data_IF_243292101517
#
_entry.id   IF_243292101517
#
_cell.length_a   1.000
_cell.length_b   1.000
_cell.length_c   1.000
_cell.angle_alpha   90.00
_cell.angle_beta   90.00
_cell.angle_gamma   90.00
#
_symmetry.space_group_name_H-M   'P 1'
#
loop_
_entity.id
_entity.type
_entity.pdbx_description
1 polymer ?
#
# COMPACT_ATOMS: atom_id res chain seq x y z
N UNK A 1 -7.89 -13.01 -3.10
CA UNK A 1 -8.30 -13.62 -1.51
C UNK A 1 -9.06 -15.04 -1.76
N UNK A 2 -9.27 -15.65 -2.85
CA UNK A 2 -9.91 -16.83 -2.63
C UNK A 2 -8.60 -18.08 -2.50
N UNK A 3 -7.68 -17.76 -2.69
CA UNK A 3 -6.36 -18.90 -2.94
C UNK A 3 -5.99 -19.37 -1.52
N UNK A 4 -5.99 -18.40 -0.84
CA UNK A 4 -5.36 -18.59 0.56
C UNK A 4 -5.62 -19.89 1.11
N UNK A 5 -7.22 -20.17 1.63
CA UNK A 5 -8.21 -20.59 1.95
C UNK A 5 -8.75 -22.26 1.59
N UNK A 6 -8.39 -22.78 0.81
CA UNK A 6 -8.35 -23.74 -0.02
C UNK A 6 -7.68 -25.26 0.48
N UNK A 7 -6.36 -24.81 1.42
CA UNK A 7 -5.93 -25.97 1.74
C UNK A 7 -5.68 -25.98 3.19
N UNK A 8 -6.84 -25.70 3.96
CA UNK A 8 -6.68 -25.54 5.43
C UNK A 8 -7.53 -26.59 6.18
N UNK A 9 -7.36 -27.39 7.40
CA UNK A 9 -8.61 -28.25 7.56
C UNK A 9 -9.84 -27.63 8.24
N UNK A 10 -11.03 -28.73 8.18
CA UNK A 10 -12.25 -28.45 8.74
C UNK A 10 -12.27 -27.79 9.91
N UNK A 11 -11.29 -28.59 11.00
CA UNK A 11 -11.40 -27.94 12.26
C UNK A 11 -10.78 -26.36 12.09
N UNK A 12 -9.45 -25.50 11.53
CA UNK A 12 -9.42 -24.68 11.88
C UNK A 12 -10.45 -23.79 10.45
N UNK A 13 -10.83 -23.59 9.79
CA UNK A 13 -11.66 -23.08 9.28
C UNK A 13 -12.87 -23.25 10.00
N UNK A 14 -13.38 -24.02 11.22
CA UNK A 14 -14.59 -24.22 11.32
C UNK A 14 -14.10 -23.10 12.88
N UNK A 15 -13.15 -23.22 13.32
CA UNK A 15 -12.47 -21.83 14.40
C UNK A 15 -12.19 -20.52 13.69
N UNK A 16 -12.21 -20.46 12.14
CA UNK A 16 -11.89 -18.91 11.18
C UNK A 16 -13.46 -18.20 11.67
N UNK A 17 -14.59 -19.43 11.12
CA UNK A 17 -16.27 -18.93 11.10
C UNK A 17 -16.56 -18.62 12.65
N UNK A 18 -15.84 -19.24 13.35
CA UNK A 18 -16.41 -18.93 14.70
C UNK A 18 -15.32 -17.43 15.08
N UNK A 19 -14.80 -17.24 14.77
CA UNK A 19 -13.64 -15.95 15.30
C UNK A 19 -14.43 -14.93 14.26
N UNK A 20 -14.15 -15.16 13.02
CA UNK A 20 -15.30 -13.96 12.34
C UNK A 20 -16.90 -13.83 13.04
N UNK A 21 -17.44 -14.65 13.30
CA UNK A 21 -18.58 -14.38 13.84
C UNK A 21 -18.56 -13.48 15.19
N UNK A 22 -17.91 -13.81 16.18
CA UNK A 22 -17.38 -13.31 17.41
C UNK A 22 -16.62 -11.43 16.92
N UNK A 23 -16.26 -11.40 15.77
CA UNK A 23 -15.40 -10.31 15.61
C UNK A 23 -16.74 -9.31 14.79
N UNK A 24 -17.25 -9.77 14.01
CA UNK A 24 -18.73 -9.26 13.81
C UNK A 24 -19.67 -8.59 14.97
N UNK A 25 -19.97 -9.64 16.01
CA UNK A 25 -20.53 -8.88 17.03
C UNK A 25 -19.54 -7.79 17.98
N UNK A 26 -18.42 -7.90 17.80
CA UNK A 26 -18.04 -7.34 18.34
C UNK A 26 -17.78 -5.74 17.43
N UNK A 27 -17.73 -6.15 16.09
CA UNK A 27 -17.68 -4.41 15.33
C UNK A 27 -19.51 -3.97 15.31
N UNK A 28 -20.30 -4.84 15.46
CA UNK A 28 -21.70 -4.15 15.60
C UNK A 28 -22.06 -3.67 17.06
N UNK A 29 -21.37 -4.15 18.17
CA UNK A 29 -21.46 -3.63 19.59
C UNK A 29 -20.70 -2.22 19.76
N UNK A 30 -19.44 -1.99 18.88
CA UNK A 30 -18.47 -1.17 18.79
C UNK A 30 -19.83 0.52 17.69
N UNK A 31 -20.11 -0.39 16.55
CA UNK A 31 -21.01 0.70 15.74
C UNK A 31 -21.81 1.13 16.48
N UNK A 32 -22.70 0.32 16.99
CA UNK A 32 -23.57 1.06 17.53
C UNK A 32 -23.93 1.61 19.00
N UNK A 33 -22.39 1.70 19.75
CA UNK A 33 -21.85 2.21 20.78
C UNK A 33 -22.56 2.03 22.06
N UNK A 34 -23.44 0.75 22.29
CA UNK A 34 -24.32 0.03 23.08
C UNK A 34 -22.92 -0.59 24.15
N UNK A 35 -22.89 -0.14 25.20
CA UNK A 35 -22.50 -0.42 26.21
C UNK A 35 -22.69 -1.62 27.65
N UNK A 36 -23.62 -3.07 26.24
CA UNK A 36 -24.03 -4.11 27.16
C UNK A 36 -22.88 -5.05 28.00
N UNK A 37 -22.59 -5.07 29.05
CA UNK A 37 -21.74 -5.05 29.93
C UNK A 37 -21.69 -6.97 29.42
N UNK A 38 -23.29 -7.40 29.34
CA UNK A 38 -23.15 -9.19 29.79
C UNK A 38 -23.29 -9.60 28.19
N UNK A 39 -23.34 -9.16 26.75
CA UNK A 39 -22.99 -8.95 25.51
C UNK A 39 -21.39 -9.20 25.81
N UNK A 40 -20.89 -8.27 26.35
CA UNK A 40 -19.18 -8.22 26.70
C UNK A 40 -18.61 -9.65 26.57
N UNK A 41 -19.45 -9.50 28.35
CA UNK A 41 -19.30 -10.78 28.89
C UNK A 41 -19.03 -12.29 28.49
N UNK A 42 -20.06 -12.45 27.64
CA UNK A 42 -20.36 -13.69 26.80
C UNK A 42 -19.40 -13.40 25.56
N UNK A 43 -19.03 -12.57 24.90
CA UNK A 43 -18.12 -12.70 23.79
C UNK A 43 -17.15 -12.58 24.60
N UNK A 44 -16.42 -12.42 25.70
CA UNK A 44 -15.21 -12.89 26.23
C UNK A 44 -14.59 -14.58 26.63
N UNK A 45 -16.41 -15.15 26.97
CA UNK A 45 -16.28 -16.39 27.46
C UNK A 45 -15.77 -17.15 25.78
N UNK A 46 -16.79 -16.59 24.93
CA UNK A 46 -16.86 -17.66 23.05
C UNK A 46 -15.54 -17.40 23.08
N UNK A 47 -14.50 -16.18 22.87
CA UNK A 47 -13.19 -15.60 22.69
C UNK A 47 -12.42 -16.96 23.17
N UNK A 48 -12.66 -16.73 24.95
CA UNK A 48 -11.90 -18.08 24.83
C UNK A 48 -11.89 -19.68 24.87
N UNK A 49 -12.85 -19.88 25.12
CA UNK A 49 -13.33 -21.24 24.16
C UNK A 49 -12.92 -21.44 22.83
N UNK A 50 -12.62 -20.28 22.15
CA UNK A 50 -11.31 -20.09 20.67
C UNK A 50 -10.13 -20.01 20.96
N UNK A 51 -10.25 -19.84 21.87
CA UNK A 51 -8.47 -19.77 22.61
C UNK A 51 -7.85 -21.16 22.88
N UNK A 52 -9.04 -21.86 23.75
CA UNK A 52 -8.80 -23.42 24.15
C UNK A 52 -8.36 -24.19 22.74
N UNK A 53 -9.50 -24.23 22.15
CA UNK A 53 -9.67 -24.76 20.69
C UNK A 53 -8.47 -24.72 19.95
N UNK A 54 -7.75 -23.21 19.88
CA UNK A 54 -6.50 -23.48 19.02
C UNK A 54 -5.38 -24.15 19.36
N UNK A 55 -5.40 -23.74 20.86
CA UNK A 55 -4.16 -24.13 21.46
C UNK A 55 -4.63 -26.10 21.58
N UNK A 56 -5.21 -26.66 21.40
CA UNK A 56 -5.32 -27.99 21.46
C UNK A 56 -5.20 -28.10 19.72
N UNK A 57 -5.59 -27.39 19.15
CA UNK A 57 -5.49 -28.01 17.15
C UNK A 57 -4.05 -27.71 17.35
N UNK A 58 -3.13 -26.93 17.77
CA UNK A 58 -1.79 -26.38 16.85
C UNK A 58 -0.85 -26.53 18.05
N UNK A 59 -1.07 -27.25 19.51
CA UNK A 59 -0.74 -28.44 20.36
C UNK A 59 -0.63 -29.49 19.46
N UNK A 60 -1.22 -30.06 18.71
CA UNK A 60 -1.06 -31.80 18.33
C UNK A 60 -0.71 -31.47 16.43
N UNK A 61 -0.28 -30.20 15.92
CA UNK A 61 0.02 -29.99 14.74
C UNK A 61 0.80 -28.19 14.80
N UNK A 62 2.48 -28.47 15.14
CA UNK A 62 3.28 -27.75 14.90
C UNK A 62 3.46 -26.63 13.78
N UNK A 63 2.92 -26.94 12.74
CA UNK A 63 3.31 -26.66 11.36
C UNK A 63 1.95 -26.41 10.51
N UNK A 64 0.38 -26.15 11.18
CA UNK A 64 -0.86 -26.52 10.47
C UNK A 64 -0.69 -24.88 9.58
N UNK A 65 -1.00 -24.84 8.34
CA UNK A 65 -1.10 -24.00 7.62
C UNK A 65 -2.49 -23.38 7.72
N UNK A 66 -2.34 -22.00 8.34
CA UNK A 66 -3.43 -21.51 9.11
C UNK A 66 -2.97 -20.42 10.61
N UNK A 67 -2.52 -21.29 11.44
CA UNK A 67 -2.29 -20.72 13.08
C UNK A 67 -1.74 -19.20 13.15
N UNK A 68 -1.33 -18.68 12.04
CA UNK A 68 -0.75 -17.35 12.22
C UNK A 68 -2.03 -16.67 11.72
N UNK A 69 -3.14 -16.93 10.85
CA UNK A 69 -4.15 -16.10 10.61
C UNK A 69 -5.14 -16.09 12.20
N UNK A 70 -5.70 -17.46 12.70
CA UNK A 70 -5.99 -17.58 13.21
C UNK A 70 -5.25 -16.94 14.78
N UNK A 71 -4.26 -16.95 15.14
CA UNK A 71 -3.43 -16.48 16.09
C UNK A 71 -3.73 -14.77 16.18
N UNK A 72 -3.27 -14.17 14.70
CA UNK A 72 -4.13 -12.75 14.24
C UNK A 72 -5.38 -12.43 14.33
N UNK A 73 -6.38 -13.46 14.33
CA UNK A 73 -8.00 -13.27 14.32
C UNK A 73 -7.79 -13.16 15.93
N UNK A 74 -7.72 -14.17 16.94
CA UNK A 74 -7.59 -14.11 18.36
C UNK A 74 -7.30 -12.77 18.97
N UNK A 75 -5.93 -12.27 18.16
CA UNK A 75 -5.59 -11.29 18.82
C UNK A 75 -6.66 -10.18 18.47
N UNK A 76 -6.72 -10.08 17.32
CA UNK A 76 -7.29 -8.39 17.16
C UNK A 76 -8.87 -8.78 18.28
N UNK A 77 -9.64 -10.15 17.93
CA UNK A 77 -10.89 -9.98 18.68
C UNK A 77 -10.29 -9.84 20.11
N UNK A 78 -9.45 -10.10 20.89
CA UNK A 78 -9.33 -9.92 22.06
C UNK A 78 -8.87 -8.33 22.33
N UNK A 79 -8.66 -7.78 21.50
CA UNK A 79 -7.83 -6.21 21.56
C UNK A 79 -9.38 -5.42 21.29
N UNK A 80 -10.32 -5.76 20.87
CA UNK A 80 -11.43 -5.57 20.59
C UNK A 80 -12.57 -5.74 21.56
N UNK A 81 -12.28 -6.59 22.36
CA UNK A 81 -12.79 -6.70 23.44
C UNK A 81 -12.47 -6.04 25.00
N UNK A 82 -11.19 -6.31 24.91
CA UNK A 82 -10.83 -5.45 25.98
C UNK A 82 -11.15 -4.48 25.62
N UNK A 83 -11.17 -2.93 24.48
CA UNK A 83 -11.57 -2.04 24.23
C UNK A 83 -12.91 -1.63 24.85
N UNK A 84 -13.81 -2.80 24.37
CA UNK A 84 -15.42 -2.80 24.67
C UNK A 84 -15.92 -2.92 26.44
N UNK A 85 -14.59 -3.68 27.10
CA UNK A 85 -14.60 -4.18 28.44
C UNK A 85 -13.71 -2.46 29.22
N UNK A 86 -13.37 -1.41 28.42
CA UNK A 86 -12.81 -0.41 28.91
C UNK A 86 -13.47 0.93 29.17
N UNK A 87 -14.72 0.78 29.03
CA UNK A 87 -15.33 1.87 29.01
C UNK A 87 -15.56 2.39 30.09
N UNK A 88 -16.31 3.88 29.97
CA UNK A 88 -15.66 5.16 30.47
C UNK A 88 -15.82 5.41 32.08
N UNK A 89 -16.56 4.35 32.44
CA UNK A 89 -16.93 4.23 33.89
C UNK A 89 -16.03 3.35 35.03
N UNK A 90 -14.71 2.93 34.54
CA UNK A 90 -13.31 2.36 34.99
C UNK A 90 -12.56 3.35 35.17
N UNK A 91 -12.50 4.27 34.88
CA UNK A 91 -11.03 5.47 34.93
C UNK A 91 -11.81 6.69 35.68
N UNK A 92 -10.65 6.70 36.53
CA UNK A 92 -11.07 7.93 37.39
C UNK A 92 -11.23 9.43 36.98
N UNK A 93 -12.34 10.53 37.49
CA UNK A 93 -12.30 11.60 36.49
C UNK A 93 -11.00 12.54 36.81
N UNK A 94 -10.10 12.47 37.05
CA UNK A 94 -8.49 13.14 37.42
C UNK A 94 -8.04 12.67 35.76
N UNK A 95 -8.15 11.23 35.14
CA UNK A 95 -8.14 10.80 34.41
C UNK A 95 -8.60 10.66 33.18
N UNK A 96 -9.81 11.44 32.98
CA UNK A 96 -11.19 11.02 32.05
C UNK A 96 -10.43 12.14 30.52
N UNK A 97 -9.47 13.22 30.56
CA UNK A 97 -9.05 14.12 29.69
C UNK A 97 -8.11 13.37 29.26
N UNK A 98 -7.17 12.66 29.51
CA UNK A 98 -6.20 11.77 28.99
C UNK A 98 -6.75 10.49 28.49
N UNK A 99 -7.63 9.58 28.48
CA UNK A 99 -8.79 8.63 28.50
C UNK A 99 -9.42 9.51 26.87
N UNK A 100 -10.04 10.22 27.20
CA UNK A 100 -11.27 10.73 25.82
C UNK A 100 -9.96 11.48 24.89
N UNK A 101 -8.59 11.92 25.24
CA UNK A 101 -7.92 12.28 24.34
C UNK A 101 -7.14 10.52 23.73
N UNK A 102 -6.85 10.18 24.08
CA UNK A 102 -6.30 8.57 24.01
C UNK A 102 -7.41 7.76 22.55
N UNK A 103 -8.45 8.00 23.13
CA UNK A 103 -9.90 7.38 22.62
C UNK A 103 -10.06 8.20 21.25
N UNK A 104 -10.46 9.39 21.10
CA UNK A 104 -9.98 10.04 20.21
C UNK A 104 -9.14 9.62 19.30
N UNK A 105 -7.90 9.75 18.96
CA UNK A 105 -6.74 9.78 18.64
C UNK A 105 -6.80 8.06 18.01
N UNK A 106 -7.11 7.18 18.73
CA UNK A 106 -7.27 5.54 18.60
C UNK A 106 -8.13 5.78 17.44
N UNK A 107 -9.54 6.48 17.43
CA UNK A 107 -10.83 6.33 16.40
C UNK A 107 -10.50 6.86 15.53
N UNK A 108 -9.26 8.14 15.31
CA UNK A 108 -8.77 8.59 13.85
C UNK A 108 -7.75 7.63 13.51
N UNK A 109 -6.93 6.76 14.24
CA UNK A 109 -6.44 6.28 13.64
C UNK A 109 -6.40 4.79 12.77
N UNK A 110 -7.96 4.27 13.57
CA UNK A 110 -8.46 3.43 12.88
C UNK A 110 -8.91 3.74 11.57
N UNK A 111 -9.69 4.62 11.82
CA UNK A 111 -10.58 5.66 10.56
C UNK A 111 -9.29 5.89 9.53
N UNK A 112 -8.03 6.43 9.94
CA UNK A 112 -6.93 6.13 9.26
C UNK A 112 -6.39 4.76 8.38
N UNK A 113 -6.32 3.92 8.68
CA UNK A 113 -6.34 2.83 8.82
C UNK A 113 -7.13 2.09 7.73
N UNK A 114 -8.42 2.31 8.15
CA UNK A 114 -9.63 1.65 7.11
C UNK A 114 -9.49 2.47 5.63
N UNK A 115 -9.59 3.61 6.12
CA UNK A 115 -10.11 4.75 4.42
C UNK A 115 -8.73 5.36 3.26
N UNK A 116 -7.75 5.42 4.46
CA UNK A 116 -6.69 6.34 3.60
C UNK A 116 -4.93 5.36 3.49
N UNK A 117 -5.41 4.38 3.78
CA UNK A 117 -3.87 3.44 4.03
C UNK A 117 -2.83 3.86 2.77
N UNK A 118 -3.65 3.89 1.53
CA UNK A 118 -2.86 4.26 0.49
C UNK A 118 -1.97 5.85 -0.01
N UNK A 119 -2.82 6.51 0.62
CA UNK A 119 -2.90 8.25 0.82
C UNK A 119 -1.98 8.75 2.02
N UNK A 120 -1.43 8.30 2.89
CA UNK A 120 -1.05 8.69 3.82
C UNK A 120 0.44 8.64 4.22
N UNK A 121 0.91 9.84 4.31
CA UNK A 121 2.50 10.07 4.16
C UNK A 121 2.91 9.43 5.45
N UNK A 122 4.53 9.26 5.81
CA UNK A 122 5.06 9.13 6.87
C UNK A 122 4.84 10.35 7.98
N UNK A 123 4.92 11.43 7.20
CA UNK A 123 5.12 12.86 7.85
C UNK A 123 3.61 12.74 8.81
N UNK A 124 2.58 13.00 7.57
CA UNK A 124 1.29 12.85 8.90
C UNK A 124 1.26 11.74 9.77
N UNK A 125 1.54 11.01 9.57
CA UNK A 125 1.57 9.67 10.77
C UNK A 125 2.60 10.28 12.21
N UNK A 126 3.92 10.68 11.54
CA UNK A 126 4.69 11.46 12.55
C UNK A 126 4.21 12.33 13.37
N UNK A 127 3.37 13.46 13.07
CA UNK A 127 2.56 14.07 13.84
C UNK A 127 1.51 13.61 15.08
N UNK A 128 0.79 11.89 14.61
CA UNK A 128 0.02 11.71 15.45
C UNK A 128 1.14 10.86 16.42
N UNK A 129 2.21 10.42 15.86
CA UNK A 129 3.40 9.48 16.64
C UNK A 129 3.73 10.57 17.74
N UNK A 130 4.08 11.77 17.46
CA UNK A 130 4.62 12.87 18.38
C UNK A 130 3.08 13.26 19.34
N UNK A 131 2.33 13.54 19.29
CA UNK A 131 1.41 13.49 20.01
C UNK A 131 0.96 12.58 21.50
N UNK A 132 1.25 10.80 20.97
CA UNK A 132 1.55 10.08 21.41
C UNK A 132 2.58 10.18 22.39
N UNK A 133 3.72 10.06 21.74
CA UNK A 133 5.22 10.10 22.63
C UNK A 133 4.71 11.16 24.12
N UNK A 134 4.42 12.75 23.75
CA UNK A 134 3.74 13.72 24.56
C UNK A 134 2.76 12.89 25.63
N UNK A 135 1.98 12.31 24.90
CA UNK A 135 0.85 11.59 26.35
C UNK A 135 1.93 10.15 27.02
N UNK A 136 2.54 9.90 25.93
CA UNK A 136 3.66 8.97 26.72
C UNK A 136 4.66 9.67 28.08
N UNK A 137 5.28 10.71 27.56
CA UNK A 137 5.93 11.32 28.11
C UNK A 137 5.23 12.28 29.72
N UNK A 138 4.11 11.90 29.59
CA UNK A 138 3.26 12.45 30.65
C UNK A 138 3.26 11.85 31.89
N UNK A 139 3.62 10.53 31.92
CA UNK A 139 3.90 9.18 32.67
C UNK A 139 4.91 9.99 33.75
N UNK A 140 4.54 9.82 35.24
CA UNK A 140 5.61 9.90 36.26
C UNK A 140 5.89 8.43 36.72
N UNK A 141 7.10 8.27 36.53
CA UNK A 141 7.11 6.35 37.36
C UNK A 141 6.56 5.60 36.91
N UNK A 142 5.95 5.70 35.46
CA UNK A 142 5.35 4.73 34.89
C UNK A 142 3.92 4.67 34.91
N UNK A 143 3.53 6.03 35.68
CA UNK A 143 1.75 6.30 35.89
C UNK A 143 1.42 7.53 35.47
N UNK A 144 -0.26 7.98 35.04
CA UNK A 144 -0.55 8.81 34.68
C UNK A 144 -0.90 10.12 35.69
N UNK A 145 -0.43 11.22 36.05
CA UNK A 145 -0.37 12.12 37.66
C UNK A 145 -0.21 11.32 38.60
N UNK A 146 -1.30 9.65 39.32
CA UNK A 146 -0.56 8.89 40.53
C UNK A 146 -1.09 7.75 40.39
N UNK A 147 -0.25 6.39 40.79
CA UNK A 147 -0.51 5.03 41.14
C UNK A 147 -2.09 4.48 41.35
N UNK A 148 -2.82 5.60 42.53
CA UNK A 148 -3.80 5.47 43.21
C UNK A 148 -4.96 5.34 42.51
N UNK A 149 -4.71 6.20 41.10
CA UNK A 149 -6.28 6.25 40.64
C UNK A 149 -6.66 4.80 39.40
N UNK A 150 -7.91 4.80 39.45
CA UNK A 150 -8.40 3.96 38.82
C UNK A 150 -8.17 3.94 37.18
N UNK A 151 -7.62 3.13 36.64
CA UNK A 151 -7.48 3.19 35.11
C UNK A 151 -5.73 3.57 34.15
N UNK A 152 -5.28 3.05 35.15
CA UNK A 152 -3.66 3.23 34.76
C UNK A 152 -3.53 2.33 33.79
N UNK A 153 -3.92 1.20 34.24
CA UNK A 153 -3.86 0.04 33.28
C UNK A 153 -4.47 0.39 31.90
N UNK A 154 -5.94 1.02 31.61
CA UNK A 154 -6.70 1.07 30.85
C UNK A 154 -5.98 2.07 29.66
N UNK A 155 -5.31 3.30 30.48
CA UNK A 155 -4.91 4.45 29.71
C UNK A 155 -3.51 3.39 28.74
N UNK A 156 -2.54 3.02 29.73
CA UNK A 156 -1.31 2.11 29.54
C UNK A 156 -2.01 1.38 28.05
N UNK A 157 -2.85 0.55 27.88
CA UNK A 157 -3.31 -0.27 26.99
C UNK A 157 -4.28 0.86 25.88
N UNK A 158 -4.55 1.36 25.99
CA UNK A 158 -5.14 2.44 25.25
C UNK A 158 -4.19 3.11 24.22
N UNK A 159 -3.08 3.54 24.78
CA UNK A 159 -1.50 4.13 24.43
C UNK A 159 -0.95 3.03 23.62
N UNK A 160 -0.77 1.67 24.11
CA UNK A 160 -0.22 0.96 23.42
C UNK A 160 -0.70 0.45 22.00
N UNK A 161 -2.45 0.10 21.93
CA UNK A 161 -2.76 0.14 20.81
C UNK A 161 -2.63 1.47 19.70
N UNK A 162 -2.67 2.69 20.53
CA UNK A 162 -2.26 3.48 19.36
C UNK A 162 -1.13 3.23 18.78
N UNK A 163 -0.12 3.12 19.55
CA UNK A 163 1.06 3.17 18.45
C UNK A 163 1.51 1.09 17.62
N UNK A 164 0.65 0.60 18.33
CA UNK A 164 0.39 -0.54 17.16
C UNK A 164 -0.35 -0.28 15.72
N UNK A 165 -1.29 0.41 16.09
CA UNK A 165 -1.94 1.15 15.08
C UNK A 165 -0.90 1.89 14.12
N UNK A 166 0.17 3.00 14.55
CA UNK A 166 0.77 3.77 13.82
C UNK A 166 1.93 2.85 13.02
N UNK A 167 2.40 1.57 14.13
CA UNK A 167 3.35 1.08 13.27
C UNK A 167 2.76 0.21 12.33
N UNK A 168 1.36 -0.13 12.08
CA UNK A 168 0.95 -1.24 11.41
C UNK A 168 0.98 0.52 9.69
N UNK A 169 0.44 1.74 10.15
CA UNK A 169 -0.10 2.28 9.36
C UNK A 169 1.78 2.33 8.66
N UNK A 170 2.67 2.84 9.28
CA UNK A 170 4.20 3.03 8.62
C UNK A 170 4.30 1.97 7.68
N UNK A 171 4.05 0.86 8.61
CA UNK A 171 4.68 -0.30 7.58
C UNK A 171 4.10 -0.91 6.21
N UNK A 172 2.30 0.23 5.86
CA UNK A 172 1.76 -0.03 5.30
C UNK A 172 1.84 1.10 4.58
N UNK A 173 1.97 2.21 4.69
CA UNK A 173 1.97 3.58 3.95
C UNK A 173 3.54 3.48 3.33
N UNK A 174 3.17 3.44 1.87
CA UNK A 174 4.09 4.41 0.77
C UNK A 174 4.39 5.47 1.04
N UNK A 175 5.28 6.20 0.94
CA UNK A 175 5.72 7.74 0.96
C UNK A 175 5.45 8.29 -0.06
N UNK A 176 4.32 8.37 -0.99
CA UNK A 176 4.72 9.68 -2.15
C UNK A 176 4.65 10.99 -1.43
N UNK A 177 5.67 11.81 -1.88
CA UNK A 177 5.82 13.09 -1.56
C UNK A 177 4.43 14.31 -2.28
N UNK A 178 4.31 14.97 -1.42
CA UNK A 178 3.60 16.09 -1.89
C UNK A 178 3.66 16.30 -3.69
N UNK A 179 4.89 16.16 -3.81
CA UNK A 179 5.34 17.07 -5.56
C UNK A 179 5.05 15.48 -6.04
N UNK A 180 4.48 14.42 -6.26
CA UNK A 180 4.34 13.37 -6.95
C UNK A 180 2.75 13.00 -6.82
N UNK A 181 2.51 13.33 -5.98
CA UNK A 181 0.71 13.42 -5.93
C UNK A 181 -0.20 13.79 -6.52
N UNK A 182 0.02 15.09 -7.67
CA UNK A 182 -0.35 15.20 -8.84
C UNK A 182 -0.43 14.08 -9.78
N UNK A 183 0.74 13.58 -9.71
CA UNK A 183 0.94 12.59 -11.00
C UNK A 183 0.33 11.50 -10.27
N UNK A 184 0.53 10.85 -9.03
CA UNK A 184 0.02 9.89 -8.98
C UNK A 184 -1.52 9.69 -8.85
N UNK A 185 -2.51 10.93 -8.58
CA UNK A 185 -4.17 11.07 -9.12
C UNK A 185 -4.08 11.44 -10.67
N UNK A 186 -3.67 11.44 -11.57
CA UNK A 186 -3.84 11.20 -12.78
C UNK A 186 -3.37 10.13 -13.24
N UNK A 187 -2.25 9.43 -12.92
CA UNK A 187 -2.29 7.53 -12.80
C UNK A 187 -2.83 6.90 -12.18
N UNK A 188 -3.61 6.75 -11.36
CA UNK A 188 -4.96 6.39 -11.02
C UNK A 188 -5.98 6.61 -11.15
N UNK A 189 -6.43 7.82 -11.92
CA UNK A 189 -7.55 7.65 -12.87
C UNK A 189 -7.32 7.35 -14.02
N UNK A 190 -6.28 7.54 -15.05
CA UNK A 190 -5.73 6.35 -15.96
C UNK A 190 -6.25 4.97 -16.01
N UNK A 191 -5.48 4.68 -15.12
CA UNK A 191 -5.65 2.92 -14.11
C UNK A 191 -7.09 2.50 -14.27
N UNK A 192 -7.81 3.52 -13.55
CA UNK A 192 -9.42 2.99 -13.54
C UNK A 192 -10.32 3.51 -14.39
N UNK A 193 -10.06 4.11 -15.52
CA UNK A 193 -10.69 4.71 -16.56
C UNK A 193 -10.34 3.16 -17.73
N UNK A 194 -9.02 2.87 -17.19
CA UNK A 194 -8.52 1.38 -18.44
C UNK A 194 -9.30 0.44 -17.91
N UNK A 195 -9.25 -0.28 -16.62
CA UNK A 195 -9.73 -1.22 -16.51
C UNK A 195 -11.11 -1.12 -16.29
N UNK A 196 -11.70 0.12 -16.39
CA UNK A 196 -13.20 -0.05 -16.84
C UNK A 196 -13.88 -0.72 -18.11
N UNK A 197 -12.64 0.02 -19.08
CA UNK A 197 -12.72 -0.50 -20.27
C UNK A 197 -12.85 -1.98 -20.57
N UNK A 198 -11.43 -2.39 -20.11
CA UNK A 198 -11.82 -3.92 -20.11
C UNK A 198 -12.60 -4.31 -19.72
N UNK A 199 -13.32 -4.35 -18.48
CA UNK A 199 -15.08 -4.43 -17.33
C UNK A 199 -15.67 -5.01 -18.48
N UNK A 200 -15.40 -3.66 -19.66
CA UNK A 200 -16.83 -3.08 -20.39
C UNK A 200 -16.77 -3.85 -21.67
N UNK A 201 -16.00 -5.19 -22.09
CA UNK A 201 -15.47 -5.90 -23.13
C UNK A 201 -14.10 -5.52 -24.13
N UNK A 202 -13.68 -4.40 -23.32
CA UNK A 202 -12.18 -4.38 -24.34
C UNK A 202 -13.05 -3.09 -25.56
N UNK A 203 -11.84 -2.19 -25.67
CA UNK A 203 -11.91 -1.06 -26.84
C UNK A 203 -12.68 -1.47 -28.34
N UNK A 204 -13.40 -0.77 -29.34
CA UNK A 204 -13.79 -1.08 -30.40
C UNK A 204 -12.90 -0.08 -30.98
N UNK A 205 -12.02 -0.06 -31.12
CA UNK A 205 -11.30 1.26 -32.24
C UNK A 205 -9.77 1.23 -30.91
N UNK A 206 -8.55 1.14 -31.72
CA UNK A 206 -7.87 1.19 -31.35
C UNK A 206 -7.38 2.66 -31.19
N UNK A 207 -8.71 3.74 -31.15
CA UNK A 207 -8.35 5.21 -31.21
C UNK A 207 -9.00 5.77 -30.06
N UNK A 208 -9.40 4.74 -29.22
CA UNK A 208 -10.00 4.91 -28.13
C UNK A 208 -8.77 5.04 -27.50
N UNK A 209 -7.57 4.26 -27.27
CA UNK A 209 -6.52 3.98 -26.06
C UNK A 209 -5.55 5.47 -26.50
N UNK A 210 -5.42 6.33 -27.77
CA UNK A 210 -5.04 7.60 -28.34
C UNK A 210 -4.52 8.44 -26.93
N UNK A 211 -5.51 8.85 -26.60
CA UNK A 211 -5.46 10.01 -25.08
C UNK A 211 -4.71 9.35 -24.42
N UNK A 212 -4.96 8.01 -23.81
CA UNK A 212 -4.25 7.60 -22.17
C UNK A 212 -2.61 7.32 -23.18
N UNK A 213 -2.21 6.44 -23.66
CA UNK A 213 -1.31 6.76 -24.56
C UNK A 213 -0.66 8.01 -24.56
N UNK A 214 -1.02 8.93 -25.15
CA UNK A 214 -0.02 10.78 -24.99
C UNK A 214 -0.39 11.38 -23.79
N UNK A 215 -1.30 10.68 -22.67
CA UNK A 215 -1.31 11.25 -21.51
C UNK A 215 0.05 10.55 -20.55
N UNK A 216 -0.02 9.38 -20.94
CA UNK A 216 1.40 8.42 -20.00
C UNK A 216 2.44 8.73 -20.50
N UNK A 217 2.55 9.08 -21.58
CA UNK A 217 4.39 9.54 -22.38
C UNK A 217 4.25 10.94 -22.11
N UNK A 218 3.16 11.80 -21.69
CA UNK A 218 3.10 13.00 -21.34
C UNK A 218 3.66 12.81 -19.71
N UNK A 219 3.39 12.07 -18.93
CA UNK A 219 3.76 11.72 -18.14
C UNK A 219 5.41 11.02 -17.69
N UNK A 220 5.55 10.28 -18.91
CA UNK A 220 6.68 9.59 -18.98
C UNK A 220 7.79 10.66 -19.39
N UNK A 221 7.89 11.58 -19.42
CA UNK A 221 8.54 12.80 -20.44
C UNK A 221 9.06 13.71 -19.37
N UNK A 222 7.93 13.58 -18.31
CA UNK A 222 8.61 14.51 -17.15
C UNK A 222 9.90 13.91 -15.92
N UNK A 223 10.01 12.65 -16.66
CA UNK A 223 11.24 12.19 -16.02
C UNK A 223 12.25 12.64 -16.89
N UNK A 224 13.40 12.90 -15.77
CA UNK A 224 14.98 13.10 -16.15
C UNK A 224 16.12 11.73 -15.71
N UNK A 225 16.91 11.50 -16.38
CA UNK A 225 17.50 10.20 -16.63
C UNK A 225 16.75 9.21 -15.88
N UNK A 226 15.30 8.59 -16.25
CA UNK A 226 14.80 7.68 -16.01
C UNK A 226 14.07 8.55 -14.33
N UNK A 227 14.02 9.15 -13.77
CA UNK A 227 13.46 9.36 -12.48
C UNK A 227 12.91 10.58 -12.28
N UNK A 228 11.47 10.79 -11.80
CA UNK A 228 10.90 12.44 -11.66
C UNK A 228 11.96 13.13 -10.73
N UNK A 229 12.18 14.45 -10.91
CA UNK A 229 13.20 15.17 -10.41
C UNK A 229 12.48 16.69 -10.07
N UNK A 230 12.51 17.15 -9.21
CA UNK A 230 12.10 18.08 -8.85
C UNK A 230 12.75 19.17 -7.85
N UNK A 231 13.12 20.07 -7.99
CA UNK A 231 14.60 21.16 -7.43
C UNK A 231 15.65 20.30 -7.51
N UNK A 232 16.33 19.61 -8.84
CA UNK A 232 17.26 18.38 -8.66
C UNK A 232 17.57 17.76 -7.60
N UNK A 233 16.49 17.61 -6.61
CA UNK A 233 16.37 15.96 -5.86
C UNK A 233 15.36 15.11 -6.40
N UNK A 234 15.53 13.46 -5.93
CA UNK A 234 15.08 12.51 -6.24
C UNK A 234 13.89 12.97 -4.92
N UNK A 235 12.22 12.82 -5.34
CA UNK A 235 11.26 12.68 -4.16
C UNK A 235 11.43 11.70 -4.01
N UNK A 236 10.07 11.39 -2.76
CA UNK A 236 10.44 10.31 -1.84
C UNK A 236 8.99 9.42 -2.57
N UNK A 237 8.83 8.60 -2.75
CA UNK A 237 7.79 7.34 -3.38
C UNK A 237 7.90 7.72 -4.84
N UNK A 238 8.65 7.84 -5.68
CA UNK A 238 9.14 7.43 -7.08
C UNK A 238 9.10 5.96 -7.69
N UNK A 239 9.27 5.48 -7.03
CA UNK A 239 8.86 3.44 -7.25
C UNK A 239 7.41 3.17 -7.18
N UNK A 240 6.77 3.90 -6.04
CA UNK A 240 5.31 3.41 -6.75
C UNK A 240 4.89 4.24 -7.69
N UNK A 241 5.12 6.15 -8.27
CA UNK A 241 4.36 6.10 -9.01
C UNK A 241 5.35 5.78 -10.35
N UNK A 242 6.19 4.99 -10.66
CA UNK A 242 6.84 4.25 -11.94
C UNK A 242 6.10 3.04 -11.62
N UNK A 243 6.08 2.55 -10.86
CA UNK A 243 5.49 1.18 -10.91
C UNK A 243 4.12 1.05 -11.41
N UNK A 244 3.16 2.53 -10.56
CA UNK A 244 2.25 2.49 -11.38
C UNK A 244 1.23 3.49 -12.72
N UNK A 245 2.74 3.65 -13.47
CA UNK A 245 3.05 4.25 -14.65
C UNK A 245 3.10 2.95 -15.76
N UNK A 246 4.10 2.09 -15.29
CA UNK A 246 4.27 0.99 -15.51
C UNK A 246 3.05 -0.27 -15.99
N UNK A 247 2.16 0.04 -14.93
CA UNK A 247 1.00 -1.18 -14.69
C UNK A 247 0.09 -0.20 -16.10
N UNK A 248 0.09 0.91 -15.78
CA UNK A 248 -0.91 1.75 -17.24
C UNK A 248 -0.41 1.62 -18.27
N UNK A 249 0.95 1.66 -18.18
CA UNK A 249 1.45 1.27 -19.79
C UNK A 249 1.50 -0.28 -20.20
N UNK A 250 1.23 -1.22 -19.71
CA UNK A 250 0.78 -2.93 -19.39
C UNK A 250 -0.97 -3.05 -19.80
N UNK A 251 -1.40 -2.21 -18.95
CA UNK A 251 -2.56 -2.15 -19.49
C UNK A 251 -3.50 -2.25 -20.74
N UNK A 252 -3.02 -0.91 -20.88
CA UNK A 252 -3.10 -0.42 -22.52
C UNK A 252 -2.59 -1.48 -23.27
N UNK A 253 -1.05 -2.26 -23.25
CA UNK A 253 -0.79 -2.92 -23.92
C UNK A 253 -1.81 -4.39 -24.48
N UNK A 254 -1.89 -4.66 -23.13
CA UNK A 254 -2.83 -5.55 -23.25
C UNK A 254 -3.99 -5.91 -23.75
N UNK A 255 -4.64 -4.73 -23.95
CA UNK A 255 -6.15 -3.94 -24.61
C UNK A 255 -6.08 -4.06 -25.63
N UNK A 256 -4.20 -3.62 -26.25
CA UNK A 256 -4.31 -3.53 -27.79
C UNK A 256 -4.03 -4.96 -28.39
N UNK A 257 -3.59 -6.17 -27.88
CA UNK A 257 -3.39 -6.92 -27.70
C UNK A 257 -4.55 -7.78 -28.05
N UNK A 258 -5.66 -7.56 -27.16
CA UNK A 258 -7.08 -8.34 -26.88
C UNK A 258 -7.68 -7.75 -27.76
N UNK A 259 -7.55 -6.56 -28.54
CA UNK A 259 -8.24 -5.88 -29.53
C UNK A 259 -7.83 -6.75 -30.92
N UNK A 260 -6.24 -6.81 -30.98
CA UNK A 260 -6.20 -7.51 -32.81
C UNK A 260 -6.35 -9.11 -32.61
N UNK A 261 -5.89 -9.53 -31.75
CA UNK A 261 -6.42 -10.86 -31.68
C UNK A 261 -7.99 -11.18 -32.15
N UNK A 262 -8.71 -10.77 -31.25
CA UNK A 262 -10.35 -10.79 -31.93
C UNK A 262 -10.55 -9.69 -33.16
N UNK A 263 -9.54 -9.19 -34.00
CA UNK A 263 -9.61 -8.61 -35.13
C UNK A 263 -9.59 -9.96 -36.09
N UNK A 264 -8.48 -10.23 -35.92
CA UNK A 264 -7.88 -11.90 -36.93
C UNK A 264 -8.91 -12.81 -36.49
N UNK A 265 -9.85 -13.12 -35.19
CA UNK A 265 -10.39 -13.82 -35.13
C UNK A 265 -11.78 -13.63 -36.11
N UNK A 266 -12.32 -12.44 -36.47
CA UNK A 266 -13.48 -12.04 -36.99
C UNK A 266 -12.78 -12.01 -38.87
N UNK A 267 -12.06 -11.75 -39.09
CA UNK A 267 -10.83 -11.73 -40.77
C UNK A 267 -11.36 -13.08 -40.73
N UNK A 268 -10.49 -13.96 -40.12
CA UNK A 268 -10.76 -15.71 -39.98
C UNK A 268 -11.95 -16.24 -40.36
N UNK A 269 -13.13 -15.76 -39.67
CA UNK A 269 -14.60 -16.34 -39.92
C UNK A 269 -14.98 -15.76 -41.45
N UNK A 270 -14.87 -14.59 -41.78
CA UNK A 270 -15.41 -14.06 -42.90
C UNK A 270 -15.12 -14.78 -44.00
N UNK A 271 -13.81 -14.89 -43.70
CA UNK A 271 -13.04 -15.82 -45.20
C UNK A 271 -13.43 -17.48 -45.02
N UNK A 272 -14.55 -17.95 -44.02
CA UNK A 272 -14.91 -18.90 -44.14
C UNK A 272 -16.18 -19.16 -45.05
N UNK A 273 -16.99 -18.06 -45.06
CA UNK A 273 -18.67 -17.83 -45.21
C UNK A 273 -18.56 -17.30 -46.79
N UNK A 274 -17.17 -17.51 -47.18
CA UNK A 274 -17.44 -17.19 -48.85
C UNK A 274 -18.00 -18.17 -49.68
N UNK A 275 -19.26 -18.04 -50.48
CA UNK A 275 -19.15 -19.05 -51.44
C UNK A 275 -18.12 -19.10 -52.36
N UNK A 276 -17.73 -20.68 -52.63
CA UNK A 276 -16.97 -20.54 -53.99
C UNK A 276 -18.09 -20.70 -55.23
N UNK A 277 -18.00 -19.00 -55.22
CA UNK A 277 -18.70 -19.48 -56.77
C UNK A 277 -17.53 -19.46 -58.15
N UNK A 278 -17.89 -20.82 -58.33
CA UNK A 278 -16.88 -20.86 -59.61
C UNK A 278 -16.97 -20.49 -60.76
N UNK A 279 -16.41 -19.40 -61.34
CA UNK A 279 -16.34 -18.58 -62.50
C UNK A 279 -15.73 -19.39 -63.56
N UNK A 280 -16.22 -20.40 -64.26
CA UNK A 280 -16.29 -21.05 -65.38
C UNK A 280 -15.82 -19.46 -66.79
N UNK A 281 -14.36 -19.78 -66.91
CA UNK A 281 -13.97 -18.98 -68.40
C UNK A 281 -14.43 -17.65 -68.94
N UNK A 282 -13.29 -16.64 -69.00
CA UNK A 282 -12.64 -16.88 -70.17
C UNK A 282 -11.77 -15.85 -70.04
N UNK A 283 -9.93 -15.67 -70.51
CA UNK A 283 -8.75 -15.09 -70.56
C UNK A 283 -8.85 -13.37 -70.84
N UNK A 284 -8.57 -12.74 -69.79
CA UNK A 284 -6.96 -11.90 -70.07
C UNK A 284 -5.85 -11.87 -69.26
N UNK A 285 -4.81 -12.11 -69.71
CA UNK A 285 -3.70 -11.87 -69.07
C UNK A 285 -3.72 -10.51 -69.29
N UNK A 286 -2.98 -9.75 -67.87
CA UNK A 286 -2.02 -8.49 -68.22
C UNK A 286 -1.76 -8.58 -66.90
N UNK A 287 0.05 -8.67 -66.48
CA UNK A 287 0.47 -8.27 -65.43
C UNK A 287 0.55 -7.22 -64.77
N UNK A 288 0.89 -7.11 -63.88
CA UNK A 288 1.01 -5.78 -62.67
C UNK A 288 1.77 -6.35 -61.28
N UNK A 289 2.85 -6.46 -61.28
CA UNK A 289 3.40 -6.70 -60.08
C UNK A 289 3.70 -5.37 -59.98
N UNK A 290 3.54 -5.15 -58.32
CA UNK A 290 3.98 -3.90 -58.06
C UNK A 290 4.17 -3.89 -56.54
N UNK A 291 5.50 -3.97 -56.69
CA UNK A 291 6.84 -3.62 -55.15
C UNK A 291 6.83 -2.12 -55.06
N UNK A 292 6.72 -1.85 -53.76
CA UNK A 292 6.85 -0.39 -53.52
C UNK A 292 7.62 -0.62 -51.82
N UNK A 293 8.92 -0.63 -52.18
CA UNK A 293 9.84 0.22 -51.35
C UNK A 293 10.09 1.60 -51.71
N UNK A 294 9.41 2.41 -51.20
CA UNK A 294 9.99 3.89 -51.91
C UNK A 294 10.47 4.43 -49.83
N UNK A 295 11.84 4.79 -49.91
CA UNK A 295 12.45 5.63 -48.97
C UNK A 295 12.86 6.96 -50.43
N UNK A 296 12.73 8.20 -50.18
CA UNK A 296 13.08 9.39 -50.80
C UNK A 296 13.84 10.12 -49.53
N UNK A 297 15.20 9.88 -49.81
CA UNK A 297 16.13 11.48 -49.71
C UNK A 297 16.38 11.79 -51.00
N UNK A 298 15.97 13.08 -51.13
CA UNK A 298 16.71 13.42 -52.09
C UNK A 298 17.30 14.90 -51.72
N UNK A 299 18.95 14.64 -52.10
CA UNK A 299 19.98 16.08 -52.27
C UNK A 299 19.86 16.72 -53.41
N UNK A 300 20.23 17.97 -53.81
CA UNK A 300 21.05 18.65 -54.22
C UNK A 300 21.36 20.33 -53.34
N UNK A 301 22.35 20.80 -53.48
CA UNK A 301 23.90 20.41 -54.34
C UNK A 301 24.33 21.89 -54.10
N UNK A 302 25.75 21.64 -53.94
CA UNK A 302 27.19 22.51 -53.95
C UNK A 302 27.42 23.62 -53.15
N UNK A 303 28.33 23.79 -52.18
CA UNK A 303 29.03 25.38 -52.20
C UNK A 303 30.45 25.10 -51.35
N UNK A 304 31.51 24.61 -51.42
CA UNK A 304 32.78 24.59 -50.76
C UNK A 304 32.95 26.44 -50.37
N UNK A 305 33.29 26.30 -49.11
CA UNK A 305 35.00 26.41 -48.86
C UNK A 305 35.38 26.52 -47.20
N UNK A 306 36.81 26.40 -46.76
CA UNK A 306 36.92 25.99 -45.44
C UNK A 306 37.81 27.08 -44.92
N UNK A 307 36.79 27.05 -43.11
CA UNK A 307 38.48 27.77 -42.36
C UNK A 307 37.94 26.91 -41.51
N UNK A 308 39.59 26.94 -40.40
CA UNK A 308 39.78 26.39 -39.29
C UNK A 308 40.00 27.23 -38.14
N UNK A 309 39.08 27.54 -36.95
CA UNK A 309 40.23 28.48 -36.06
C UNK A 309 39.13 27.96 -34.52
N UNK A 310 39.94 27.45 -33.61
CA UNK A 310 39.31 27.97 -32.48
C UNK A 310 39.86 28.91 -31.99
N UNK A 311 39.61 29.53 -30.51
CA UNK A 311 39.24 29.36 -29.18
C UNK A 311 38.41 30.23 -28.73
N UNK A 312 38.14 30.51 -27.22
CA UNK A 312 38.41 29.44 -25.70
C UNK A 312 37.35 29.33 -24.83
N UNK A 313 37.72 28.69 -24.26
CA UNK A 313 37.73 28.67 -22.49
C UNK A 313 37.23 29.70 -21.60
N UNK A 314 36.81 29.84 -20.70
CA UNK A 314 36.39 30.57 -19.63
C UNK A 314 36.44 29.96 -18.19
N UNK A 315 37.60 30.22 -17.58
CA UNK A 315 37.78 29.75 -16.01
C UNK A 315 36.73 30.03 -15.14
N UNK A 316 36.12 28.75 -14.38
CA UNK A 316 35.87 29.07 -12.97
C UNK A 316 37.06 28.17 -11.67
N UNK A 317 37.26 28.94 -10.99
CA UNK A 317 38.40 28.56 -10.18
C UNK A 317 38.18 27.64 -9.10
N UNK A 318 39.22 26.74 -8.75
CA UNK A 318 39.08 25.63 -7.35
C UNK A 318 38.88 26.57 -6.50
N UNK A 319 38.00 26.13 -5.14
CA UNK A 319 37.75 26.50 -3.99
C UNK A 319 37.06 25.06 -3.26
N UNK A 320 38.12 24.64 -2.81
CA UNK A 320 37.95 23.93 -1.59
C UNK A 320 36.92 22.91 -1.13
N UNK A 321 37.80 21.34 -1.22
CA UNK A 321 37.28 20.57 -0.55
C UNK A 321 37.13 20.77 0.77
N UNK A 322 35.87 20.73 0.86
CA UNK A 322 35.34 20.40 2.44
C UNK A 322 34.89 19.13 3.02
N UNK A 323 35.99 18.61 3.73
CA UNK A 323 35.75 17.12 4.41
C UNK A 323 34.92 17.37 5.94
N UNK A 324 33.69 16.33 5.14
CA UNK A 324 32.92 16.31 6.72
C UNK A 324 33.20 14.65 6.71
N UNK A 325 33.90 15.23 7.79
CA UNK A 325 34.51 14.14 9.13
C UNK A 325 33.35 13.06 9.52
N UNK A 326 33.73 12.20 9.02
CA UNK A 326 32.71 10.79 10.04
C UNK A 326 32.93 10.79 11.64
N UNK A 327 31.39 11.52 11.86
CA UNK A 327 31.46 11.24 13.45
C UNK A 327 30.55 10.42 13.70
N UNK A 328 30.04 9.11 13.97
CA UNK A 328 29.25 8.33 14.67
C UNK A 328 28.26 8.84 15.70
N UNK A 329 27.12 9.11 15.26
CA UNK A 329 25.83 9.33 15.79
C UNK A 329 25.59 8.38 16.37
N UNK A 330 26.10 7.89 17.58
CA UNK A 330 25.24 6.80 18.54
C UNK A 330 23.64 6.87 19.02
N UNK A 331 23.75 6.08 17.61
CA UNK A 331 22.03 5.84 17.91
C UNK A 331 21.66 4.48 18.91
N UNK A 332 21.75 4.45 20.37
CA UNK A 332 21.41 3.65 21.05
C UNK A 332 20.32 2.40 20.56
N UNK A 333 20.80 1.40 20.07
CA UNK A 333 19.80 0.22 19.86
C UNK A 333 19.38 -0.30 21.34
N UNK A 334 17.90 -0.54 20.95
CA UNK A 334 17.19 -1.01 22.37
C UNK A 334 17.52 -2.52 22.59
N UNK A 335 18.56 -3.00 22.28
CA UNK A 335 19.32 -4.63 22.69
C UNK A 335 19.60 -4.58 23.55
N UNK A 336 19.95 -3.40 24.43
CA UNK A 336 21.02 -3.73 25.64
C UNK A 336 20.38 -3.19 27.03
N UNK A 337 19.29 -3.54 27.37
CA UNK A 337 18.45 -2.82 28.46
C UNK A 337 18.31 -4.37 29.16
N UNK A 338 18.29 -5.36 28.96
CA UNK A 338 17.41 -7.40 29.35
C UNK A 338 18.09 -7.91 30.23
N UNK A 339 19.58 -7.40 30.50
CA UNK A 339 20.97 -8.27 30.96
C UNK A 339 21.22 -7.34 32.37
N UNK A 340 20.72 -7.00 33.10
CA UNK A 340 21.69 -6.57 34.52
C UNK A 340 20.57 -6.83 35.51
N UNK A 341 19.60 -7.31 35.98
CA UNK A 341 19.45 -7.42 37.58
C UNK A 341 19.18 -8.61 38.29
N UNK A 342 20.48 -9.37 38.25
CA UNK A 342 20.55 -10.81 39.46
C UNK A 342 22.01 -11.14 39.68
N UNK A 343 21.87 -10.06 41.36
CA UNK A 343 23.42 -10.44 41.63
C UNK A 343 23.44 -9.56 42.85
N UNK A 344 23.06 -10.86 44.48
CA UNK A 344 23.74 -10.56 45.13
C UNK A 344 23.08 -9.24 46.35
N UNK A 345 22.08 -9.65 47.52
CA UNK A 345 22.50 -9.60 48.54
C UNK A 345 23.38 -10.71 49.87
N UNK A 346 23.95 -9.90 49.91
CA UNK A 346 24.68 -10.40 51.32
C UNK A 346 25.43 -9.45 52.03
N UNK A 347 25.45 -9.33 53.13
CA UNK A 347 25.48 -9.13 54.59
C UNK A 347 25.30 -7.22 54.86
N UNK A 348 24.69 -7.03 56.56
CA UNK A 348 25.58 -7.79 57.37
C UNK A 348 23.82 -8.08 58.76
#
# INVERSE_FOLDING_TARGET
MMDKTSNLSADVKSLMDDLLSIKYKLFELITENIHDDNKVNQLTQDLTKCQIKAEQIFSNNGNEKGAGIIKGLIDNCSNYLNDLQLGIDRVDPHLTAIYEKLLNLKSILENLFLTKRWTLRTTDIFNYQKQLVEIDNSRINGYFISKDYKGQSVLLYLLRSCFAIIYKLLESSEPVSESLQPIHNQLSTIRRCLLDLKRMGGISSIRELYPYQLKLDSIDNMKVDGKFMIKGQIPEGQATVTALLAECFDIVHELKIEYYDRDEELEARDDKEKPKFSVIGTKASQDTNYDYNHADEDQHDHGHVSNTSNPPRSKTEDLGTLDYNDSEDNLASYANSINEDSGLEDAD
#
